data_IF_914942833464
#
_entry.id   IF_914942833464
#
_cell.length_a   1.000
_cell.length_b   1.000
_cell.length_c   1.000
_cell.angle_alpha   90.00
_cell.angle_beta   90.00
_cell.angle_gamma   90.00
#
_symmetry.space_group_name_H-M   'P 1'
#
loop_
_entity.id
_entity.type
_entity.pdbx_description
1 polymer ?
#
# COMPACT_ATOMS: atom_id res chain seq x y z
N UNK A 1 -15.91 12.15 -6.76
CA UNK A 1 -15.92 11.61 -5.14
C UNK A 1 -15.94 9.84 -5.23
N UNK A 2 -15.52 9.03 -4.24
CA UNK A 2 -15.55 8.40 -3.96
C UNK A 2 -16.94 6.97 -4.18
N UNK A 3 -17.18 6.29 -4.46
CA UNK A 3 -18.59 5.40 -5.01
C UNK A 3 -18.69 4.95 -3.99
N UNK A 4 -17.56 4.42 -2.80
CA UNK A 4 -17.47 3.49 -1.80
C UNK A 4 -16.41 4.03 -0.74
N UNK A 5 -17.38 4.06 0.64
CA UNK A 5 -16.20 4.30 1.78
C UNK A 5 -15.78 2.94 1.92
N UNK A 6 -14.55 3.49 2.55
CA UNK A 6 -13.59 2.05 3.25
C UNK A 6 -12.18 2.53 3.77
N UNK A 7 -11.16 1.88 4.31
CA UNK A 7 -9.87 2.05 4.19
C UNK A 7 -9.12 1.20 3.70
N UNK A 8 -7.57 0.94 2.85
CA UNK A 8 -6.95 0.14 2.23
C UNK A 8 -5.72 0.23 3.73
N UNK A 9 -5.91 -1.45 4.19
CA UNK A 9 -5.17 -1.72 5.17
C UNK A 9 -4.33 -2.94 5.21
N UNK A 10 -3.25 -2.85 5.11
CA UNK A 10 -1.96 -3.41 5.22
C UNK A 10 -0.99 -3.78 6.02
N UNK A 11 -1.04 -5.54 5.82
CA UNK A 11 -0.19 -5.64 7.07
C UNK A 11 1.45 -6.25 6.46
N UNK A 12 1.88 -4.56 7.47
CA UNK A 12 3.54 -4.65 6.84
C UNK A 12 4.43 -5.65 7.14
N UNK A 13 3.94 -6.22 8.05
CA UNK A 13 4.89 -7.97 8.25
C UNK A 13 5.10 -8.62 6.76
N UNK A 14 3.78 -8.35 6.62
CA UNK A 14 3.58 -9.74 5.10
C UNK A 14 4.15 -8.87 4.16
N UNK A 15 4.02 -7.82 3.68
CA UNK A 15 4.11 -6.89 2.50
C UNK A 15 5.63 -7.06 2.33
N UNK A 16 5.67 -6.74 0.91
CA UNK A 16 6.88 -7.19 0.14
C UNK A 16 7.46 -6.04 -0.65
N UNK A 17 6.67 -5.13 -0.65
CA UNK A 17 7.00 -3.67 -1.17
C UNK A 17 6.48 -3.82 -2.93
N UNK A 18 6.30 -4.73 -3.74
CA UNK A 18 6.28 -5.36 -4.74
C UNK A 18 5.61 -3.59 -5.92
N UNK A 19 4.53 -2.81 -5.52
CA UNK A 19 4.05 -2.01 -6.35
C UNK A 19 2.87 -2.27 -6.55
N UNK A 20 2.64 -3.56 -6.99
CA UNK A 20 1.24 -3.87 -7.83
C UNK A 20 0.15 -3.11 -7.19
N UNK A 21 -0.30 -3.08 -5.73
CA UNK A 21 -1.92 -2.14 -5.28
C UNK A 21 -1.35 -0.89 -5.58
N UNK A 22 -0.56 -0.42 -5.33
CA UNK A 22 -0.49 0.74 -5.92
C UNK A 22 -1.02 1.72 -7.45
N UNK A 23 -0.11 0.45 -8.31
CA UNK A 23 -0.33 0.70 -9.78
C UNK A 23 -1.61 0.18 -10.39
N UNK A 24 -2.21 -1.07 -9.69
CA UNK A 24 -3.74 -1.01 -9.63
C UNK A 24 -4.99 -0.25 -8.81
N UNK A 25 -4.40 0.69 -8.03
CA UNK A 25 -5.26 1.72 -7.37
C UNK A 25 -6.05 2.71 -8.48
N UNK A 26 -7.62 2.93 -9.15
CA UNK A 26 -8.18 3.50 -10.07
C UNK A 26 -8.09 5.16 -9.59
N UNK A 27 -7.45 5.08 -8.15
CA UNK A 27 -8.16 6.19 -7.41
C UNK A 27 -6.82 6.62 -7.11
N UNK A 28 -5.82 6.08 -6.69
CA UNK A 28 -4.47 6.77 -6.48
C UNK A 28 -4.25 7.29 -5.27
N UNK A 29 -4.89 6.80 -4.24
CA UNK A 29 -4.57 6.98 -2.71
C UNK A 29 -4.07 5.87 -1.86
N UNK A 30 -3.20 5.17 -2.54
CA UNK A 30 -2.00 4.54 -1.91
C UNK A 30 -0.99 4.79 -2.35
N UNK A 31 -0.20 4.52 -1.95
CA UNK A 31 2.08 4.61 -2.31
C UNK A 31 2.58 3.69 -1.65
N UNK A 32 3.83 3.75 -2.13
CA UNK A 32 4.91 3.07 -0.77
C UNK A 32 5.17 4.13 0.08
N UNK A 33 5.39 4.01 0.97
CA UNK A 33 6.21 4.52 2.07
C UNK A 33 7.65 4.89 2.05
N UNK A 34 8.60 5.59 2.31
CA UNK A 34 9.98 5.52 2.30
C UNK A 34 10.54 4.53 3.78
N UNK A 35 9.72 4.12 4.67
CA UNK A 35 10.26 3.55 5.58
C UNK A 35 10.16 1.91 5.24
N UNK A 36 10.99 0.71 6.02
CA UNK A 36 11.24 -0.35 5.97
C UNK A 36 10.49 -1.13 7.11
N UNK A 37 9.83 -2.16 6.83
CA UNK A 37 9.77 -3.41 7.71
C UNK A 37 10.45 -3.75 8.39
N UNK A 38 10.65 -5.16 9.22
CA UNK A 38 11.61 -5.49 9.82
C UNK A 38 12.30 -6.59 8.43
N UNK A 39 11.91 -6.62 7.30
CA UNK A 39 12.37 -7.72 6.46
C UNK A 39 13.49 -6.64 5.52
N UNK A 40 13.11 -5.43 5.57
CA UNK A 40 14.05 -4.34 4.44
C UNK A 40 12.96 -4.01 3.49
N UNK A 41 11.53 -4.36 3.43
CA UNK A 41 10.76 -3.48 2.77
C UNK A 41 10.16 -2.30 2.73
N UNK A 42 10.08 -1.44 1.91
CA UNK A 42 9.16 -0.42 1.71
C UNK A 42 7.93 -0.80 1.59
N UNK A 43 6.79 -0.72 2.54
CA UNK A 43 5.56 -1.34 2.50
C UNK A 43 4.80 -0.26 2.07
N UNK A 44 3.68 -0.20 1.98
CA UNK A 44 2.43 0.82 1.69
C UNK A 44 1.29 0.70 2.62
#
# INVERSE_FOLDING_TARGET
MAKIKGAIVVDTERCKGCNLCVVACPLNVIALTKEVNVKGYNYA
#
